data_IF_884695190747
#
_entry.id   IF_884695190747
#
_cell.length_a   1.000
_cell.length_b   1.000
_cell.length_c   1.000
_cell.angle_alpha   90.00
_cell.angle_beta   90.00
_cell.angle_gamma   90.00
#
_symmetry.space_group_name_H-M   'P 1'
#
loop_
_entity.id
_entity.type
_entity.pdbx_description
1 polymer ?
#
# COMPACT_ATOMS: atom_id res chain seq x y z
N UNK A 1 13.37 -3.56 10.43
CA UNK A 1 12.01 -2.54 11.32
C UNK A 1 10.15 -3.15 10.83
N UNK A 2 9.78 -2.00 9.68
CA UNK A 2 8.21 -2.40 9.69
C UNK A 2 8.16 -4.11 9.42
N UNK A 3 8.86 -4.88 8.95
CA UNK A 3 8.32 -6.11 9.31
C UNK A 3 8.47 -6.78 10.45
N UNK A 4 9.39 -6.57 10.96
CA UNK A 4 9.94 -6.76 12.51
C UNK A 4 8.41 -6.37 13.53
N UNK A 5 8.39 -4.98 13.73
CA UNK A 5 7.17 -4.59 14.26
C UNK A 5 6.13 -5.38 14.20
N UNK A 6 5.54 -5.93 12.61
CA UNK A 6 4.35 -6.27 12.31
C UNK A 6 4.24 -8.14 13.10
N UNK A 7 5.44 -8.46 12.95
CA UNK A 7 5.76 -9.75 13.51
C UNK A 7 5.48 -9.52 14.59
N UNK A 8 6.19 -8.98 16.19
CA UNK A 8 6.42 -9.65 16.97
C UNK A 8 5.39 -8.39 17.91
N UNK A 9 4.68 -7.19 17.41
CA UNK A 9 4.11 -6.28 17.90
C UNK A 9 2.67 -6.35 17.19
N UNK A 10 1.83 -6.91 16.37
CA UNK A 10 0.87 -6.47 15.35
C UNK A 10 0.04 -5.59 15.81
N UNK A 11 -0.34 -5.32 16.91
CA UNK A 11 -1.42 -4.49 17.82
C UNK A 11 -1.36 -3.05 18.22
N UNK A 12 0.31 -3.06 18.56
CA UNK A 12 0.58 -2.21 19.06
C UNK A 12 1.15 -1.36 18.00
N UNK A 13 1.69 -1.65 16.79
CA UNK A 13 1.84 -1.31 15.38
C UNK A 13 0.88 -0.70 14.54
N UNK A 14 -0.35 -1.42 14.87
CA UNK A 14 -1.79 -1.17 14.43
C UNK A 14 -2.13 0.29 15.38
N UNK A 15 -1.79 0.00 16.48
CA UNK A 15 -2.49 1.30 17.31
C UNK A 15 -1.85 2.30 17.19
N UNK A 16 -0.51 2.89 17.02
CA UNK A 16 0.94 3.42 16.67
C UNK A 16 0.07 4.28 15.35
N UNK A 17 -0.44 3.48 14.45
CA UNK A 17 -0.28 3.47 12.76
C UNK A 17 -2.27 4.30 13.09
N UNK A 18 -2.29 4.23 13.62
CA UNK A 18 -4.36 4.61 13.71
C UNK A 18 -4.98 4.08 13.20
N UNK A 19 -4.79 2.94 12.37
CA UNK A 19 -5.48 2.12 12.09
C UNK A 19 -7.24 2.41 11.83
N UNK A 20 -7.06 1.62 13.33
CA UNK A 20 -8.84 2.10 12.96
C UNK A 20 -9.58 3.51 13.05
N UNK A 21 -8.61 4.16 13.62
CA UNK A 21 -9.34 5.95 13.01
C UNK A 21 -9.53 5.97 11.62
N UNK A 22 -8.11 6.00 10.77
CA UNK A 22 -8.00 5.56 9.75
C UNK A 22 -9.05 4.95 8.85
N UNK A 23 -9.37 4.15 9.23
CA UNK A 23 -10.73 2.84 8.80
C UNK A 23 -11.96 3.40 8.69
N UNK A 24 -12.26 4.12 10.07
CA UNK A 24 -13.68 4.85 10.33
C UNK A 24 -13.77 6.46 9.86
N UNK A 25 -12.50 6.92 10.44
CA UNK A 25 -13.08 8.85 10.00
C UNK A 25 -12.41 9.14 9.00
N UNK A 26 -11.64 8.45 7.44
CA UNK A 26 -10.91 9.27 6.71
C UNK A 26 -12.07 9.23 5.45
N UNK A 27 -12.23 10.43 4.95
CA UNK A 27 -13.26 10.80 3.63
C UNK A 27 -12.73 9.69 2.89
N UNK A 28 -11.44 9.39 2.40
CA UNK A 28 -11.38 8.14 1.45
C UNK A 28 -11.85 6.90 1.97
N UNK A 29 -12.27 6.42 3.23
CA UNK A 29 -13.17 4.98 2.99
C UNK A 29 -14.82 5.82 2.72
N UNK A 30 -14.97 7.22 3.24
CA UNK A 30 -16.38 7.39 3.20
C UNK A 30 -16.91 7.49 1.58
N UNK A 31 -15.99 8.13 0.58
CA UNK A 31 -15.92 8.67 -0.88
C UNK A 31 -16.20 7.30 -1.78
N UNK A 32 -15.08 6.08 -1.34
CA UNK A 32 -15.29 4.78 -1.38
C UNK A 32 -16.56 4.16 -1.11
N UNK A 33 -17.12 3.63 -0.29
CA UNK A 33 -18.26 3.37 0.18
C UNK A 33 -19.60 3.78 -0.16
N UNK A 34 -19.51 5.33 -0.74
CA UNK A 34 -20.39 5.67 -1.84
C UNK A 34 -20.32 5.84 -3.33
N UNK A 35 -19.27 5.33 -3.76
CA UNK A 35 -18.62 5.20 -5.15
C UNK A 35 -18.67 3.48 -5.69
N UNK A 36 -18.60 2.84 -4.37
CA UNK A 36 -18.75 1.19 -4.99
C UNK A 36 -19.21 0.78 -3.72
N UNK A 37 -20.57 0.92 -3.64
CA UNK A 37 -21.27 -0.11 -2.45
C UNK A 37 -21.19 -1.54 -2.42
N UNK A 38 -20.27 -2.07 -3.39
CA UNK A 38 -20.59 -3.33 -3.34
C UNK A 38 -19.14 -4.12 -2.78
N UNK A 39 -18.26 -3.29 -3.04
CA UNK A 39 -16.58 -3.77 -2.36
C UNK A 39 -16.44 -3.27 -0.83
N UNK A 40 -16.08 -4.16 0.10
CA UNK A 40 -15.58 -3.27 0.93
C UNK A 40 -14.16 -2.90 0.96
N UNK A 41 -14.32 -1.24 1.59
CA UNK A 41 -12.76 -0.30 0.99
C UNK A 41 -11.64 -0.69 1.53
N UNK A 42 -11.53 -1.66 2.37
CA UNK A 42 -10.31 -2.54 3.34
C UNK A 42 -9.52 -2.88 1.63
N UNK A 43 -10.05 -3.38 1.07
CA UNK A 43 -9.50 -4.36 -0.43
C UNK A 43 -8.63 -3.35 -0.67
N UNK A 44 -9.41 -1.87 -1.16
CA UNK A 44 -8.45 -0.91 -1.88
C UNK A 44 -7.85 -0.60 -1.36
N UNK A 45 -7.81 -0.20 0.23
CA UNK A 45 -6.34 0.46 1.69
C UNK A 45 -5.43 -0.70 1.09
N UNK A 46 -6.15 -2.24 1.06
CA UNK A 46 -4.68 -3.05 1.32
C UNK A 46 -4.32 -3.06 -0.19
N UNK A 47 -4.57 -2.83 -1.68
CA UNK A 47 -3.93 -2.61 -2.72
C UNK A 47 -3.20 -1.52 -2.29
N UNK A 48 -3.42 -0.69 -2.31
CA UNK A 48 -2.62 0.84 -2.07
C UNK A 48 -1.37 0.17 -0.99
N UNK A 49 -1.59 -0.33 0.19
CA UNK A 49 -0.36 -0.32 1.10
C UNK A 49 0.45 -1.65 0.65
N UNK A 50 -0.44 -2.69 0.06
CA UNK A 50 0.92 -3.45 -0.63
C UNK A 50 1.70 -2.86 -2.21
N UNK A 51 1.08 -2.30 -2.78
CA UNK A 51 1.66 -1.48 -4.16
C UNK A 51 2.69 -0.34 -3.49
N UNK A 52 2.39 0.32 -2.09
CA UNK A 52 3.15 1.04 -1.77
C UNK A 52 4.61 0.65 -0.93
N UNK A 53 4.15 -0.26 0.05
CA UNK A 53 5.24 -0.99 0.84
C UNK A 53 6.09 -2.08 0.30
N UNK A 54 5.23 -3.17 -0.35
CA UNK A 54 5.70 -4.55 -1.04
C UNK A 54 7.06 -4.20 -1.64
N UNK A 55 7.63 -3.35 -2.51
CA UNK A 55 8.64 -2.70 -3.22
C UNK A 55 9.87 -2.51 -1.89
N UNK A 56 9.31 -1.86 -0.69
CA UNK A 56 10.62 -2.05 0.03
C UNK A 56 10.84 -3.01 0.96
N UNK A 57 9.49 -3.91 1.54
CA UNK A 57 9.81 -4.92 1.97
C UNK A 57 10.65 -6.17 1.24
N UNK A 58 10.20 -6.12 0.15
CA UNK A 58 10.79 -6.82 -0.88
C UNK A 58 12.17 -6.67 -1.65
N UNK A 59 12.86 -5.71 -1.44
CA UNK A 59 13.99 -4.72 -1.65
C UNK A 59 14.97 -6.20 -1.80
N UNK A 60 15.66 -6.77 -1.15
CA UNK A 60 16.30 -7.43 -1.13
C UNK A 60 16.43 -8.78 -2.02
N UNK A 61 14.85 -9.18 -2.50
CA UNK A 61 14.75 -9.97 -3.51
C UNK A 61 14.61 -9.34 -4.80
N UNK A 62 14.41 -8.02 -4.58
CA UNK A 62 15.11 -7.29 -6.28
C UNK A 62 16.06 -7.41 -6.64
N UNK A 63 16.71 -6.60 -5.50
CA UNK A 63 18.39 -6.72 -5.52
C UNK A 63 19.65 -7.55 -5.82
N UNK A 64 18.79 -9.17 -5.44
CA UNK A 64 19.90 -10.20 -5.37
C UNK A 64 18.94 -10.93 -6.07
N UNK A 65 17.70 -10.86 -6.54
CA UNK A 65 17.17 -12.08 -7.67
C UNK A 65 17.01 -11.48 -9.11
N UNK A 66 16.47 -9.89 -9.01
CA UNK A 66 16.61 -9.36 -10.31
C UNK A 66 17.53 -8.51 -10.81
N UNK A 67 18.63 -8.36 -9.87
CA UNK A 67 20.09 -7.72 -9.95
C UNK A 67 20.06 -6.51 -10.01
N UNK A 68 19.28 -5.92 -9.57
CA UNK A 68 18.72 -4.22 -9.85
C UNK A 68 19.98 -3.51 -8.85
N UNK A 69 20.79 -2.64 -9.52
CA UNK A 69 21.65 -2.09 -8.56
C UNK A 69 20.45 -1.31 -7.52
N UNK A 70 21.11 -0.52 -6.60
CA UNK A 70 20.49 0.64 -5.84
C UNK A 70 19.63 1.89 -6.83
N UNK A 71 20.55 2.37 -7.62
CA UNK A 71 20.04 3.19 -8.57
C UNK A 71 18.99 2.80 -9.19
N UNK A 72 18.83 1.89 -9.89
CA UNK A 72 17.70 1.06 -10.41
C UNK A 72 16.37 0.78 -9.54
N UNK A 73 16.86 0.69 -8.84
CA UNK A 73 15.70 0.35 -7.53
C UNK A 73 15.15 1.75 -7.10
N UNK A 74 15.79 3.16 -6.69
CA UNK A 74 15.29 3.93 -6.52
C UNK A 74 14.51 4.71 -7.46
N UNK A 75 15.28 4.36 -9.04
CA UNK A 75 14.49 5.00 -10.35
C UNK A 75 12.97 4.33 -10.37
N UNK A 76 13.31 2.88 -9.99
CA UNK A 76 11.78 2.39 -10.71
C UNK A 76 10.77 2.54 -9.23
N UNK A 77 11.40 2.89 -8.18
CA UNK A 77 10.30 4.04 -7.46
C UNK A 77 9.80 5.09 -7.92
N UNK A 78 10.46 5.62 -8.20
CA UNK A 78 10.12 7.41 -8.82
C UNK A 78 8.85 7.02 -9.91
N UNK A 79 9.44 6.24 -11.12
CA UNK A 79 8.24 5.44 -11.57
C UNK A 79 7.12 5.51 -11.24
N UNK A 80 6.98 3.84 -10.01
CA UNK A 80 5.97 3.63 -9.39
C UNK A 80 5.36 4.79 -8.37
N UNK A 81 5.79 5.76 -8.13
CA UNK A 81 5.47 7.02 -7.55
C UNK A 81 4.56 7.75 -8.66
N UNK A 82 4.78 7.39 -9.35
CA UNK A 82 3.86 8.33 -10.67
C UNK A 82 2.56 7.41 -11.50
N UNK A 83 2.49 5.97 -11.19
CA UNK A 83 2.18 4.85 -11.86
C UNK A 83 0.97 4.69 -10.76
N UNK A 84 1.10 4.75 -9.57
CA UNK A 84 0.20 3.83 -8.15
C UNK A 84 -0.81 4.76 -8.46
N UNK A 85 -1.14 6.12 -8.68
CA UNK A 85 -2.57 7.15 -8.81
C UNK A 85 -2.97 6.54 -9.93
N UNK A 86 -2.46 5.95 -11.18
CA UNK A 86 -3.35 5.79 -12.48
C UNK A 86 -3.40 4.34 -11.80
N UNK A 87 -2.97 2.99 -11.67
CA UNK A 87 -3.38 2.30 -11.09
C UNK A 87 -4.52 2.09 -10.45
N UNK A 88 -4.50 2.56 -9.18
CA UNK A 88 -5.44 3.28 -8.34
C UNK A 88 -6.82 3.58 -8.76
N UNK A 89 -6.57 4.51 -9.77
CA UNK A 89 -7.65 5.22 -10.52
C UNK A 89 -8.37 3.84 -10.94
N UNK A 90 -7.99 2.88 -12.20
CA UNK A 90 -8.50 2.42 -12.96
C UNK A 90 -8.88 1.02 -11.98
N UNK A 91 -8.29 0.43 -10.80
CA UNK A 91 -9.14 -0.03 -9.88
C UNK A 91 -10.23 0.32 -9.46
N UNK A 92 -10.37 1.40 -9.23
CA UNK A 92 -12.12 1.90 -9.18
C UNK A 92 -12.50 2.34 -10.38
N UNK A 93 -12.25 2.08 -11.39
CA UNK A 93 -12.98 2.19 -12.81
C UNK A 93 -13.45 0.56 -13.04
N UNK A 94 -13.15 -0.31 -12.79
CA UNK A 94 -13.60 -1.62 -13.16
C UNK A 94 -14.74 -1.50 -13.07
N UNK A 95 -15.68 -1.71 -13.70
CA UNK A 95 -17.52 -1.92 -13.89
C UNK A 95 -17.61 -3.58 -12.64
#
# INVERSE_FOLDING_TARGET
>A
FVLGELRYQPEEFARKLGVAKLLRESALVKQLRERKKNIHPIHFIMNILGMTLFPFIGRPVFQHGAGLSQKEFEALMEERRKLIPKWAEAILSVR
#
